data_IF_020081397254
#
_entry.id   IF_020081397254
#
_cell.length_a   1.000
_cell.length_b   1.000
_cell.length_c   1.000
_cell.angle_alpha   90.00
_cell.angle_beta   90.00
_cell.angle_gamma   90.00
#
_symmetry.space_group_name_H-M   'P 1'
#
loop_
_entity.id
_entity.type
_entity.pdbx_description
1 polymer ?
#
# COMPACT_ATOMS: atom_id res chain seq x y z
N UNK A 1 -0.68 17.52 -10.51
CA UNK A 1 -2.32 17.46 -11.15
C UNK A 1 -2.63 18.90 -11.77
N UNK A 2 -3.36 18.56 -12.24
CA UNK A 2 -3.59 20.06 -13.03
C UNK A 2 -2.46 21.31 -14.02
N UNK A 3 -1.52 19.94 -13.96
CA UNK A 3 -0.10 20.88 -14.79
C UNK A 3 0.85 21.27 -13.70
N UNK A 4 0.41 20.83 -12.06
CA UNK A 4 1.37 21.34 -11.55
C UNK A 4 2.21 19.76 -10.58
N UNK A 5 3.32 20.30 -10.92
CA UNK A 5 4.03 18.74 -9.46
C UNK A 5 3.74 18.62 -8.57
N UNK A 6 3.19 17.71 -8.02
CA UNK A 6 3.45 17.75 -6.24
C UNK A 6 3.92 17.48 -5.75
N UNK A 7 4.34 18.20 -4.17
CA UNK A 7 6.09 17.96 -3.66
C UNK A 7 5.91 16.54 -3.31
N UNK A 8 7.15 15.63 -3.64
CA UNK A 8 7.70 14.54 -3.24
C UNK A 8 8.35 14.42 -2.00
N UNK A 9 8.44 14.49 -1.40
CA UNK A 9 9.43 14.13 -0.20
C UNK A 9 10.01 13.55 0.52
N UNK A 10 11.12 12.69 0.65
CA UNK A 10 11.61 11.34 1.04
C UNK A 10 11.40 12.13 2.88
N UNK A 11 10.76 10.65 3.09
CA UNK A 11 10.68 10.89 4.74
C UNK A 11 11.10 9.34 5.20
N UNK A 12 10.97 9.01 6.53
CA UNK A 12 11.86 7.91 7.38
C UNK A 12 11.34 6.62 6.75
N UNK A 13 12.02 5.44 6.62
CA UNK A 13 11.66 4.00 5.57
C UNK A 13 10.72 3.86 6.77
N UNK A 14 9.82 2.79 6.12
CA UNK A 14 8.61 2.21 6.35
C UNK A 14 9.37 0.62 6.86
N UNK A 15 9.70 0.29 8.09
CA UNK A 15 10.10 -1.10 8.39
C UNK A 15 8.99 -2.08 9.12
N UNK A 16 9.00 -3.11 8.08
CA UNK A 16 7.96 -4.15 7.94
C UNK A 16 8.39 -4.97 8.80
N UNK A 17 8.19 -5.55 10.07
CA UNK A 17 8.79 -6.69 10.44
C UNK A 17 8.02 -8.00 9.45
N UNK A 18 8.88 -9.18 9.28
CA UNK A 18 8.23 -10.19 8.03
C UNK A 18 7.22 -11.32 9.40
N UNK A 19 6.24 -10.97 9.06
CA UNK A 19 5.08 -12.55 9.03
C UNK A 19 4.86 -13.21 8.57
N UNK A 20 4.47 -14.35 8.72
CA UNK A 20 3.78 -16.00 8.45
C UNK A 20 3.00 -15.80 7.37
N UNK A 21 2.51 -14.82 7.30
CA UNK A 21 1.36 -14.21 6.41
C UNK A 21 2.22 -13.91 4.63
N UNK A 22 3.23 -12.68 5.00
CA UNK A 22 4.14 -12.68 4.54
C UNK A 22 4.65 -13.52 3.46
N UNK A 23 5.36 -14.40 4.65
CA UNK A 23 6.26 -16.11 4.10
C UNK A 23 4.77 -16.72 2.92
N UNK A 24 3.68 -17.03 3.72
CA UNK A 24 2.88 -17.90 3.07
C UNK A 24 2.64 -17.22 1.90
N UNK A 25 2.15 -15.52 1.92
CA UNK A 25 1.86 -14.86 0.20
C UNK A 25 3.18 -15.19 -0.57
N UNK A 26 3.78 -14.88 -0.11
CA UNK A 26 5.30 -15.16 -0.98
C UNK A 26 5.25 -16.31 -1.85
N UNK A 27 5.60 -17.34 -0.90
CA UNK A 27 5.74 -18.79 -0.87
C UNK A 27 4.32 -19.40 -2.19
N UNK A 28 3.41 -18.93 -2.06
CA UNK A 28 1.62 -18.61 -3.04
C UNK A 28 1.93 -17.72 -4.52
N UNK A 29 2.78 -16.68 -4.18
CA UNK A 29 3.04 -16.32 -5.42
C UNK A 29 4.61 -16.82 -5.85
N UNK A 30 5.13 -17.55 -5.81
CA UNK A 30 5.90 -18.42 -6.19
C UNK A 30 7.83 -17.83 -5.76
N UNK A 31 7.75 -16.45 -4.73
CA UNK A 31 8.84 -15.90 -4.70
C UNK A 31 9.44 -16.35 -3.37
N UNK A 32 11.04 -16.62 -3.51
CA UNK A 32 11.58 -16.92 -2.33
C UNK A 32 11.75 -15.70 -1.28
N UNK A 33 11.13 -14.87 -1.42
CA UNK A 33 11.33 -13.55 -0.13
C UNK A 33 10.34 -13.03 -0.14
N UNK A 34 10.32 -12.73 1.23
CA UNK A 34 8.74 -12.23 1.89
C UNK A 34 8.13 -10.55 1.35
N UNK A 35 9.96 -10.15 1.26
CA UNK A 35 10.16 -8.65 0.85
C UNK A 35 9.37 -8.59 -1.08
N UNK A 36 9.39 -7.41 -1.10
CA UNK A 36 9.18 -7.19 -2.83
C UNK A 36 10.28 -7.29 -3.59
N UNK A 37 11.57 -7.48 -3.32
CA UNK A 37 13.00 -7.71 -3.79
C UNK A 37 13.96 -8.08 -2.49
N UNK A 38 15.00 -8.76 -2.87
CA UNK A 38 15.82 -9.50 -1.96
C UNK A 38 17.00 -8.02 -1.50
N UNK A 39 17.10 -6.93 -1.97
CA UNK A 39 17.31 -5.60 -1.79
C UNK A 39 16.73 -4.96 -0.61
N UNK A 40 15.27 -5.34 -0.03
CA UNK A 40 14.72 -4.49 0.74
C UNK A 40 14.65 -5.26 1.90
N UNK A 41 15.22 -6.70 2.20
CA UNK A 41 15.19 -7.42 3.33
C UNK A 41 16.50 -7.00 4.19
N UNK A 42 16.42 -7.30 5.52
CA UNK A 42 17.01 -6.40 6.29
C UNK A 42 17.35 -7.86 7.60
N UNK A 43 18.10 -7.67 8.49
CA UNK A 43 17.80 -8.57 9.57
C UNK A 43 18.38 -7.64 11.09
N UNK A 44 17.41 -7.01 11.88
CA UNK A 44 18.08 -6.39 12.74
C UNK A 44 17.83 -6.99 14.36
N UNK A 45 18.84 -7.31 14.95
CA UNK A 45 18.30 -8.18 16.65
C UNK A 45 18.17 -9.58 15.87
N UNK A 46 18.16 -10.13 15.02
CA UNK A 46 18.30 -11.44 15.07
C UNK A 46 16.88 -11.83 14.38
N UNK A 47 15.98 -10.82 14.06
CA UNK A 47 14.29 -10.42 13.56
C UNK A 47 14.56 -10.34 12.08
N UNK A 48 13.72 -10.50 11.11
CA UNK A 48 13.70 -9.78 9.41
C UNK A 48 12.51 -9.09 9.63
N UNK A 49 13.37 -8.03 9.04
CA UNK A 49 12.18 -7.33 8.34
C UNK A 49 12.19 -6.73 6.70
N UNK A 50 11.08 -6.08 5.85
CA UNK A 50 10.95 -5.77 4.75
C UNK A 50 11.44 -4.04 5.21
N UNK A 51 12.20 -3.34 4.53
CA UNK A 51 12.48 -1.89 4.97
C UNK A 51 12.34 -1.23 3.19
N UNK A 52 11.19 -0.17 3.26
CA UNK A 52 10.76 -0.05 2.12
C UNK A 52 11.14 1.71 2.07
N UNK A 53 11.31 2.22 0.89
CA UNK A 53 11.38 3.86 0.54
C UNK A 53 10.20 4.12 0.45
N UNK A 54 9.80 5.61 1.87
CA UNK A 54 8.81 5.86 2.14
C UNK A 54 8.84 7.34 1.64
N UNK A 55 7.95 7.82 1.22
CA UNK A 55 7.56 9.56 0.70
C UNK A 55 6.11 9.84 1.30
N UNK A 56 6.57 11.30 1.55
CA UNK A 56 5.24 11.97 1.77
C UNK A 56 4.59 12.82 -0.07
N UNK A 57 3.73 13.20 -0.01
CA UNK A 57 3.49 13.91 -1.31
C UNK A 57 2.36 15.08 -0.77
N UNK A 58 1.91 16.05 -0.72
CA UNK A 58 1.06 17.46 -0.95
C UNK A 58 0.52 17.43 -1.42
N UNK A 59 -0.92 17.80 -1.37
CA UNK A 59 -1.73 18.35 -2.26
C UNK A 59 -1.83 19.45 -2.40
N UNK A 60 -2.73 20.37 -3.25
CA UNK A 60 -2.49 21.57 -3.23
C UNK A 60 -3.86 22.30 -2.22
N UNK A 61 -4.09 21.53 -1.88
CA UNK A 61 -5.06 21.61 -0.87
C UNK A 61 -4.15 21.72 0.88
N UNK A 62 -2.80 21.57 0.85
CA UNK A 62 -2.34 21.34 1.94
C UNK A 62 -2.50 19.93 2.56
N UNK A 63 -3.21 19.06 2.12
CA UNK A 63 -3.54 17.66 2.44
C UNK A 63 -2.35 16.73 2.30
N UNK A 64 -1.41 16.18 3.10
CA UNK A 64 -0.11 15.70 2.89
C UNK A 64 -0.56 13.74 3.30
N UNK A 65 0.07 12.90 2.66
CA UNK A 65 -0.48 11.77 2.47
C UNK A 65 1.14 10.88 2.32
N UNK A 66 1.45 9.70 2.84
CA UNK A 66 2.74 9.05 2.42
C UNK A 66 2.71 7.72 1.74
N UNK A 67 3.43 7.49 0.59
CA UNK A 67 3.68 6.40 -0.05
C UNK A 67 4.36 5.77 -0.15
N UNK A 68 4.70 4.77 -0.59
CA UNK A 68 5.60 3.79 -1.03
C UNK A 68 5.89 3.79 -2.54
N UNK A 69 7.42 4.11 -2.77
CA UNK A 69 8.11 4.27 -4.39
C UNK A 69 8.96 3.49 -3.98
N UNK A 70 8.97 2.18 -4.54
CA UNK A 70 9.68 1.49 -4.46
C UNK A 70 11.18 0.95 -5.51
N UNK A 71 10.92 1.08 -6.55
CA UNK A 71 11.95 1.12 -7.96
C UNK A 71 11.35 2.80 -8.86
N UNK A 72 12.60 3.21 -8.88
CA UNK A 72 12.61 4.12 -10.29
C UNK A 72 12.18 3.75 -11.46
N UNK A 73 11.47 4.21 -12.12
CA UNK A 73 11.05 4.20 -13.94
C UNK A 73 10.15 2.72 -14.20
N UNK A 74 9.86 2.57 -12.76
CA UNK A 74 8.31 1.32 -12.99
C UNK A 74 7.26 2.07 -14.17
N UNK A 75 6.26 0.73 -14.51
CA UNK A 75 5.45 0.96 -15.67
C UNK A 75 4.57 2.32 -15.03
N UNK A 76 4.63 2.40 -13.71
CA UNK A 76 3.55 3.65 -13.36
C UNK A 76 4.14 5.06 -12.91
N UNK A 77 5.36 4.77 -13.17
CA UNK A 77 5.87 6.52 -13.01
C UNK A 77 5.69 7.15 -14.24
N UNK A 78 6.00 6.83 -15.50
CA UNK A 78 6.04 7.72 -16.61
C UNK A 78 4.41 7.23 -17.21
N UNK A 79 3.24 7.76 -17.23
CA UNK A 79 1.95 7.48 -17.69
C UNK A 79 2.13 8.33 -18.62
N UNK A 80 1.32 8.67 -19.38
CA UNK A 80 0.87 9.32 -20.19
C UNK A 80 -0.25 10.27 -19.27
N UNK A 81 -0.63 11.68 -19.97
CA UNK A 81 -1.87 12.44 -19.25
C UNK A 81 -3.35 11.90 -19.32
N UNK A 82 -3.47 11.44 -17.84
CA UNK A 82 -5.42 11.38 -17.68
C UNK A 82 -5.77 12.47 -17.47
N UNK A 83 -6.95 12.32 -18.82
CA UNK A 83 -8.35 13.71 -18.26
C UNK A 83 -9.29 13.02 -17.34
N UNK A 84 -9.97 13.21 -16.30
CA UNK A 84 -10.88 12.60 -15.65
C UNK A 84 -12.10 13.13 -15.67
N UNK A 85 -12.64 12.58 -16.39
CA UNK A 85 -14.31 12.89 -17.07
C UNK A 85 -15.01 13.36 -15.61
N UNK A 86 -16.24 14.26 -15.65
CA UNK A 86 -16.89 14.29 -14.89
C UNK A 86 -17.49 13.42 -14.13
N UNK A 87 -18.31 12.88 -13.24
CA UNK A 87 -18.61 12.14 -12.05
C UNK A 87 -18.01 10.65 -12.17
N UNK A 88 -16.44 10.67 -12.30
CA UNK A 88 -15.31 9.83 -12.20
C UNK A 88 -14.19 9.74 -11.51
N UNK A 89 -13.72 9.10 -10.65
CA UNK A 89 -12.66 9.19 -10.00
C UNK A 89 -11.29 8.72 -10.73
N UNK A 90 -10.12 9.28 -10.21
CA UNK A 90 -8.83 8.85 -10.42
C UNK A 90 -8.28 8.43 -8.79
N UNK A 91 -8.07 7.07 -9.27
CA UNK A 91 -7.56 6.02 -7.71
C UNK A 91 -6.41 5.27 -7.84
N UNK A 92 -5.21 5.94 -6.99
CA UNK A 92 -4.37 5.75 -6.80
C UNK A 92 -3.52 4.81 -5.26
N UNK A 93 -3.15 3.73 -5.35
CA UNK A 93 -2.79 2.91 -4.26
C UNK A 93 -1.44 3.63 -3.39
N UNK A 94 -1.57 3.78 -2.70
CA UNK A 94 -0.37 4.26 -1.16
C UNK A 94 1.20 3.50 -2.01
N UNK A 95 1.08 2.33 -2.16
CA UNK A 95 2.20 1.43 -3.06
C UNK A 95 2.02 1.76 -4.43
N UNK A 96 3.13 2.61 -4.48
CA UNK A 96 3.23 3.07 -6.52
C UNK A 96 3.54 1.76 -7.37
N UNK A 97 4.48 1.22 -6.58
CA UNK A 97 4.94 -0.15 -7.53
C UNK A 97 3.71 -1.43 -7.27
N UNK A 98 2.73 -1.60 -6.62
CA UNK A 98 2.00 -2.91 -6.55
C UNK A 98 0.44 -2.41 -5.88
N UNK A 99 0.24 -1.39 -7.37
CA UNK A 99 -1.36 -0.81 -7.00
C UNK A 99 -1.94 -1.13 -8.60
N UNK A 100 -2.57 -2.00 -8.42
CA UNK A 100 -3.28 -2.53 -10.33
C UNK A 100 -4.05 -0.92 -9.90
N UNK A 101 -4.22 0.19 -10.35
CA UNK A 101 -5.03 1.55 -9.85
C UNK A 101 -5.27 2.09 -11.62
N UNK A 102 -6.21 3.33 -11.18
CA UNK A 102 -6.36 3.82 -12.45
C UNK A 102 -5.34 4.45 -13.45
N UNK A 103 -4.10 3.84 -12.83
CA UNK A 103 -2.75 4.56 -14.07
C UNK A 103 -3.11 3.12 -15.21
N UNK A 104 -3.52 1.99 -14.69
CA UNK A 104 -3.52 1.44 -15.98
C UNK A 104 -4.86 1.03 -16.23
N UNK A 105 -5.04 0.82 -17.44
CA UNK A 105 -6.24 0.36 -18.41
C UNK A 105 -7.03 -0.91 -17.38
N UNK A 106 -8.52 -0.66 -17.12
CA UNK A 106 -9.50 -1.56 -16.82
C UNK A 106 -9.77 -3.00 -16.78
N UNK A 107 -9.02 -4.03 -16.45
CA UNK A 107 -9.04 -4.87 -16.65
C UNK A 107 -9.30 -6.09 -16.01
N UNK A 108 -10.27 -7.00 -15.82
CA UNK A 108 -11.18 -8.56 -14.72
C UNK A 108 -10.02 -8.92 -14.59
N UNK A 109 -10.33 -8.49 -13.41
CA UNK A 109 -8.81 -9.18 -11.90
C UNK A 109 -7.65 -8.74 -12.26
N UNK A 110 -7.55 -7.15 -13.01
CA UNK A 110 -6.33 -6.82 -12.82
C UNK A 110 -6.60 -5.17 -12.13
N UNK A 111 -6.14 -4.21 -13.23
CA UNK A 111 -6.14 -2.76 -12.85
C UNK A 111 -7.86 -2.22 -12.91
N UNK A 112 -7.90 -1.05 -11.81
CA UNK A 112 -9.42 -0.51 -12.24
C UNK A 112 -10.19 0.51 -13.33
N UNK A 113 -8.82 0.82 -14.08
CA UNK A 113 -8.85 2.20 -14.38
C UNK A 113 -10.05 3.34 -13.75
N UNK A 114 -10.18 4.25 -15.21
CA UNK A 114 -11.27 5.51 -14.48
C UNK A 114 -12.71 5.00 -13.50
N UNK A 115 -12.58 5.23 -12.48
CA UNK A 115 -13.88 4.49 -11.49
C UNK A 115 -14.97 5.63 -11.56
N UNK A 116 -16.68 5.00 -12.09
CA UNK A 116 -17.38 5.63 -11.89
C UNK A 116 -17.68 6.50 -10.26
N UNK A 117 -18.12 7.50 -10.01
CA UNK A 117 -18.29 8.22 -8.67
C UNK A 117 -19.51 7.39 -8.06
N UNK A 118 -20.41 6.89 -8.86
CA UNK A 118 -21.37 6.18 -8.38
C UNK A 118 -21.39 4.59 -7.81
N UNK A 119 -19.78 4.43 -7.89
CA UNK A 119 -19.41 2.79 -7.26
C UNK A 119 -18.59 3.18 -6.16
N UNK A 120 -18.72 4.48 -5.51
CA UNK A 120 -17.83 4.38 -4.38
C UNK A 120 -19.07 4.53 -3.12
N UNK A 121 -18.81 3.39 -2.21
CA UNK A 121 -19.50 3.19 -1.04
C UNK A 121 -19.22 4.00 -0.09
N UNK A 122 -18.03 4.48 0.15
CA UNK A 122 -17.70 5.25 1.20
C UNK A 122 -16.25 5.44 1.46
N UNK A 123 -15.86 6.38 2.59
CA UNK A 123 -14.82 6.47 3.04
C UNK A 123 -13.84 5.65 4.41
N UNK A 124 -13.10 5.18 4.36
CA UNK A 124 -12.26 4.41 5.68
C UNK A 124 -12.21 5.29 6.54
N UNK A 125 -12.64 5.67 8.31
CA UNK A 125 -12.48 6.52 9.19
C UNK A 125 -11.43 6.39 10.02
N UNK A 126 -11.48 4.81 10.49
CA UNK A 126 -10.88 4.42 11.74
C UNK A 126 -10.68 2.28 11.43
N UNK A 127 -9.55 2.37 12.02
CA UNK A 127 -8.75 1.03 11.89
C UNK A 127 -9.94 0.34 13.47
N UNK A 128 -10.96 -0.68 12.98
CA UNK A 128 -11.25 -0.84 14.68
C UNK A 128 -10.36 -2.20 15.28
N UNK A 129 -10.01 -2.69 14.00
CA UNK A 129 -9.45 -4.11 14.38
C UNK A 129 -8.01 -4.88 13.00
N UNK A 130 -6.88 -5.01 13.72
CA UNK A 130 -5.69 -5.32 12.79
C UNK A 130 -5.09 -6.63 13.64
N UNK A 131 -4.67 -7.72 12.90
CA UNK A 131 -3.46 -8.27 13.19
C UNK A 131 -2.21 -8.53 12.68
N UNK A 132 -1.27 -8.94 12.85
CA UNK A 132 -0.18 -9.40 12.47
C UNK A 132 0.25 -10.15 11.10
N UNK A 133 -0.96 -11.40 11.00
CA UNK A 133 -1.30 -12.45 10.61
C UNK A 133 -1.25 -13.40 11.46
N UNK A 134 -0.41 -13.62 12.34
CA UNK A 134 0.02 -15.13 13.18
C UNK A 134 -1.26 -15.54 13.72
N UNK A 135 -2.49 -14.99 13.87
CA UNK A 135 -3.78 -15.11 14.40
C UNK A 135 -4.34 -16.82 13.43
N UNK A 136 -4.64 -17.72 14.44
CA UNK A 136 -5.45 -19.06 13.84
C UNK A 136 -7.14 -19.12 13.95
N UNK A 137 -7.92 -19.61 12.82
CA UNK A 137 -9.39 -19.40 12.93
C UNK A 137 -9.37 -19.96 14.37
N UNK A 138 -8.74 -21.80 14.30
CA UNK A 138 -9.39 -22.44 15.37
C UNK A 138 -8.46 -21.96 16.92
N UNK A 139 -7.89 -21.59 16.85
CA UNK A 139 -7.24 -20.78 17.88
C UNK A 139 -7.30 -19.10 18.86
N UNK A 140 -8.61 -19.33 19.30
CA UNK A 140 -8.90 -17.71 19.53
C UNK A 140 -8.14 -17.10 20.66
N UNK A 141 -7.36 -17.85 21.00
CA UNK A 141 -6.25 -17.24 21.95
C UNK A 141 -5.05 -16.49 21.22
N UNK A 142 -4.98 -16.86 19.85
CA UNK A 142 -3.85 -15.85 19.28
C UNK A 142 -4.25 -15.31 18.89
N UNK A 143 -5.49 -14.96 18.57
CA UNK A 143 -6.27 -13.47 18.29
C UNK A 143 -5.51 -12.06 19.15
N UNK A 144 -5.12 -12.31 20.54
CA UNK A 144 -5.41 -11.52 21.34
C UNK A 144 -3.09 -11.35 21.29
N UNK A 145 -2.75 -12.33 21.16
CA UNK A 145 -1.11 -11.60 20.81
C UNK A 145 -1.05 -11.19 19.21
N UNK A 146 -1.90 -11.85 18.72
CA UNK A 146 -1.62 -11.03 17.16
C UNK A 146 -2.27 -9.91 17.11
N UNK A 147 -3.05 -9.34 17.76
CA UNK A 147 -3.96 -8.25 17.64
C UNK A 147 -2.76 -6.96 17.76
N UNK A 148 -2.73 -5.71 16.73
CA UNK A 148 -2.14 -4.84 16.46
C UNK A 148 -2.70 -3.62 17.20
N UNK A 149 -2.66 -3.37 18.75
CA UNK A 149 -3.15 -2.72 19.58
C UNK A 149 -3.02 -1.52 19.38
N UNK A 150 -1.69 -0.90 19.07
CA UNK A 150 -1.28 0.32 18.66
C UNK A 150 -2.33 0.78 17.06
N UNK A 151 -3.06 -0.21 16.32
CA UNK A 151 -3.69 0.30 15.03
C UNK A 151 -5.13 0.77 15.87
N UNK A 152 -5.84 -0.10 16.58
CA UNK A 152 -6.98 0.07 16.89
C UNK A 152 -6.88 1.91 17.13
N UNK A 153 -8.16 2.45 16.56
CA UNK A 153 -8.65 4.00 16.40
C UNK A 153 -7.82 4.62 15.61
N UNK A 154 -6.59 3.98 14.75
CA UNK A 154 -5.88 5.09 14.18
C UNK A 154 -6.58 5.55 12.80
N UNK A 155 -6.87 6.56 12.35
CA UNK A 155 -7.44 7.33 11.44
C UNK A 155 -6.91 7.28 10.55
N UNK A 156 -7.93 7.86 9.10
CA UNK A 156 -7.51 7.94 7.70
C UNK A 156 -7.55 9.15 6.80
#
# INVERSE_FOLDING_TARGET
LNGKALPKQRVADLLLPVTPNMVSAAAAAGSPFPCYSPQFAETIDGKDYCRYPRYRETLPSGKSYEILDLVQGSMGDDTMTFTVPEGSLFLMGDNRDRSADSRFPAEVGGAIGIVPQSDLIGRALVTIFSTDGSAEWWEPWTWISATRWDRIGEGF
#
